data_IF_951794780214
#
_entry.id   IF_951794780214
#
_cell.length_a   1.000
_cell.length_b   1.000
_cell.length_c   1.000
_cell.angle_alpha   90.00
_cell.angle_beta   90.00
_cell.angle_gamma   90.00
#
_symmetry.space_group_name_H-M   'P 1'
#
loop_
_entity.id
_entity.type
_entity.pdbx_description
1 polymer ?
#
# COMPACT_ATOMS: atom_id res chain seq x y z
N UNK A 1 -20.85 13.40 -13.74
CA UNK A 1 -20.41 13.25 -12.09
C UNK A 1 -19.61 11.44 -11.80
N UNK A 2 -18.67 11.44 -11.16
CA UNK A 2 -17.69 10.03 -11.09
C UNK A 2 -18.73 9.72 -9.61
N UNK A 3 -19.06 8.45 -10.09
CA UNK A 3 -19.19 7.22 -8.81
C UNK A 3 -18.10 7.22 -8.34
N UNK A 4 -18.58 6.53 -6.90
CA UNK A 4 -17.39 5.85 -5.81
C UNK A 4 -16.79 4.95 -6.48
N UNK A 5 -17.28 4.03 -7.24
CA UNK A 5 -16.40 2.78 -8.14
C UNK A 5 -15.54 3.81 -8.70
N UNK A 6 -15.89 4.90 -9.73
CA UNK A 6 -14.81 5.22 -10.54
C UNK A 6 -13.85 6.18 -9.80
N UNK A 7 -14.23 6.76 -8.55
CA UNK A 7 -12.98 7.63 -7.79
C UNK A 7 -12.13 6.26 -7.13
N UNK A 8 -12.73 5.60 -6.73
CA UNK A 8 -11.84 4.22 -5.95
C UNK A 8 -11.06 3.66 -7.30
N UNK A 9 -11.35 3.73 -8.80
CA UNK A 9 -10.71 2.53 -9.51
C UNK A 9 -9.39 3.63 -9.77
N UNK A 10 -9.75 5.30 -9.91
CA UNK A 10 -8.83 6.08 -9.63
C UNK A 10 -7.87 6.06 -9.76
N UNK A 11 -8.26 6.51 -7.95
CA UNK A 11 -7.34 5.96 -6.69
C UNK A 11 -6.46 5.21 -7.16
N UNK A 12 -6.80 3.81 -7.14
CA UNK A 12 -6.33 2.76 -7.35
C UNK A 12 -5.22 2.82 -8.60
N UNK A 13 -5.01 3.37 -9.30
CA UNK A 13 -4.66 3.48 -10.83
C UNK A 13 -3.31 4.35 -10.07
N UNK A 14 -3.94 5.87 -9.80
CA UNK A 14 -2.81 7.10 -9.55
C UNK A 14 -1.56 6.42 -8.16
N UNK A 15 -1.95 5.31 -7.33
CA UNK A 15 -1.36 4.88 -6.19
C UNK A 15 -0.56 3.45 -6.95
N UNK A 16 -1.22 3.25 -8.33
CA UNK A 16 -0.04 1.99 -9.14
C UNK A 16 0.96 2.86 -9.43
N UNK A 17 0.56 3.92 -9.90
CA UNK A 17 2.23 5.05 -10.67
C UNK A 17 2.85 5.10 -10.27
N UNK A 18 2.56 5.83 -8.61
CA UNK A 18 3.06 6.14 -7.73
C UNK A 18 4.13 5.10 -7.13
N UNK A 19 3.66 4.01 -6.66
CA UNK A 19 4.33 2.59 -6.92
C UNK A 19 5.26 2.30 -6.99
N UNK A 20 4.77 2.40 -8.91
CA UNK A 20 5.98 2.22 -9.78
C UNK A 20 6.78 3.12 -9.87
N UNK A 21 6.60 4.72 -9.81
CA UNK A 21 7.78 5.74 -9.27
C UNK A 21 8.99 5.05 -8.75
N UNK A 22 8.54 4.83 -7.32
CA UNK A 22 8.78 4.63 -5.85
C UNK A 22 9.77 3.22 -6.46
N UNK A 23 9.70 2.55 -6.89
CA UNK A 23 10.10 1.58 -7.42
C UNK A 23 11.67 1.58 -8.46
N UNK A 24 10.72 2.56 -9.63
CA UNK A 24 12.11 2.78 -10.35
C UNK A 24 13.11 3.54 -9.45
N UNK A 25 12.84 4.52 -8.78
CA UNK A 25 13.77 5.59 -8.18
C UNK A 25 14.51 4.61 -6.91
N UNK A 26 13.75 3.40 -6.27
CA UNK A 26 14.62 2.64 -5.33
C UNK A 26 15.80 1.78 -6.17
N UNK A 27 15.72 1.40 -7.31
CA UNK A 27 16.16 0.19 -8.40
C UNK A 27 17.55 1.14 -8.73
N UNK A 28 17.41 2.47 -9.19
CA UNK A 28 18.56 3.48 -8.98
C UNK A 28 19.47 3.40 -8.19
N UNK A 29 19.31 3.31 -6.88
CA UNK A 29 19.37 3.99 -5.45
C UNK A 29 20.15 5.35 -5.82
N UNK A 30 20.10 5.67 -4.27
CA UNK A 30 19.99 7.31 -4.08
C UNK A 30 21.84 7.50 -3.83
N UNK A 31 22.41 6.34 -3.55
CA UNK A 31 23.41 6.26 -3.08
C UNK A 31 23.87 7.20 -1.67
N UNK A 32 22.89 7.62 -1.17
CA UNK A 32 23.36 8.35 -0.18
C UNK A 32 23.07 9.90 -0.65
N UNK A 33 22.76 10.32 -1.40
CA UNK A 33 22.25 11.40 -2.20
C UNK A 33 21.07 11.96 -1.22
N UNK A 34 21.39 13.38 -0.03
CA UNK A 34 20.49 13.58 0.50
C UNK A 34 19.60 13.98 -0.36
N UNK A 35 19.55 14.93 -1.67
CA UNK A 35 18.32 15.24 -2.16
C UNK A 35 16.89 14.30 -2.53
N UNK A 36 17.52 12.90 -2.46
CA UNK A 36 16.46 11.90 -2.35
C UNK A 36 15.47 12.07 -1.10
N UNK A 37 15.65 12.53 -0.19
CA UNK A 37 15.03 12.69 0.94
C UNK A 37 13.38 13.07 0.97
N UNK A 38 13.32 14.94 0.14
CA UNK A 38 11.85 14.80 0.14
C UNK A 38 11.29 14.16 -0.20
N UNK A 39 11.76 13.67 -1.78
CA UNK A 39 11.74 13.14 -2.76
C UNK A 39 11.26 11.73 -2.47
N UNK A 40 11.69 11.18 -1.52
CA UNK A 40 11.17 10.23 -1.26
C UNK A 40 10.19 10.19 -0.02
N UNK A 41 10.27 10.93 1.32
CA UNK A 41 9.20 11.68 2.16
C UNK A 41 7.75 11.81 1.13
N UNK A 42 7.82 12.50 0.22
CA UNK A 42 6.78 12.94 -0.63
C UNK A 42 5.64 11.71 -1.25
N UNK A 43 6.51 10.72 -2.00
CA UNK A 43 6.09 9.27 -2.13
C UNK A 43 5.76 8.91 -1.19
N UNK A 44 6.32 8.77 -0.33
CA UNK A 44 5.70 8.11 1.12
C UNK A 44 4.88 8.33 1.59
N UNK A 45 4.63 9.77 1.59
CA UNK A 45 3.53 10.20 2.38
C UNK A 45 2.01 10.24 1.46
N UNK A 46 2.27 10.21 0.12
CA UNK A 46 1.25 9.89 -0.80
C UNK A 46 0.82 8.72 -1.02
N UNK A 47 1.87 7.37 -0.71
CA UNK A 47 1.60 6.34 -0.59
C UNK A 47 0.72 6.12 0.92
N UNK A 48 1.33 6.19 2.35
CA UNK A 48 0.62 6.00 2.86
C UNK A 48 -0.98 6.67 3.13
N UNK A 49 -1.11 8.17 2.77
CA UNK A 49 -2.50 8.50 2.99
C UNK A 49 -3.31 7.99 2.00
N UNK A 50 -2.91 7.58 0.81
CA UNK A 50 -3.60 6.52 -0.30
C UNK A 50 -4.33 4.61 0.34
N UNK A 51 -2.79 4.32 0.91
CA UNK A 51 -3.20 2.77 1.19
C UNK A 51 -4.04 2.62 2.58
N UNK A 52 -4.26 4.22 3.36
CA UNK A 52 -5.17 4.17 4.57
C UNK A 52 -6.52 4.15 4.37
N UNK A 53 -6.82 5.09 2.98
CA UNK A 53 -8.20 5.29 2.73
C UNK A 53 -8.70 3.50 1.99
N UNK A 54 -7.99 3.34 1.04
CA UNK A 54 -8.54 2.12 0.85
C UNK A 54 -8.43 0.71 1.48
N UNK A 55 -7.68 0.87 2.67
CA UNK A 55 -7.73 -0.14 4.02
C UNK A 55 -9.39 -0.02 4.66
N UNK A 56 -9.30 1.62 4.81
CA UNK A 56 -10.53 1.40 5.72
C UNK A 56 -11.83 0.72 4.40
N UNK A 57 -11.71 1.45 3.10
CA UNK A 57 -12.87 1.14 2.22
C UNK A 57 -12.88 -0.53 2.36
N UNK A 58 -11.97 -1.37 1.95
CA UNK A 58 -12.08 -2.75 2.19
C UNK A 58 -12.41 -3.85 2.78
N UNK A 59 -12.32 -2.67 4.88
CA UNK A 59 -12.44 -3.29 5.94
C UNK A 59 -14.07 -3.17 6.22
N UNK A 60 -14.84 -2.12 5.71
CA UNK A 60 -16.11 -1.42 5.51
C UNK A 60 -17.11 -2.46 4.96
N UNK A 61 -16.20 -2.65 3.66
CA UNK A 61 -16.86 -3.51 2.53
C UNK A 61 -16.95 -5.10 3.05
N UNK A 62 -16.19 -5.78 3.69
CA UNK A 62 -15.81 -6.32 4.38
C UNK A 62 -16.93 -6.61 5.17
N UNK A 63 -17.09 -6.20 6.19
CA UNK A 63 -18.26 -5.67 7.17
C UNK A 63 -19.55 -5.88 6.71
N UNK A 64 -19.78 -4.97 5.39
CA UNK A 64 -20.90 -4.96 5.10
C UNK A 64 -21.54 -6.51 4.31
N UNK A 65 -20.40 -7.55 3.95
CA UNK A 65 -21.03 -8.22 2.95
C UNK A 65 -21.14 -9.32 4.64
N UNK A 66 -20.66 -9.45 5.50
CA UNK A 66 -20.70 -10.41 6.25
C UNK A 66 -22.46 -9.77 7.26
N UNK A 67 -22.78 -8.49 7.03
CA UNK A 67 -24.05 -8.35 7.71
C UNK A 67 -25.07 -8.90 7.06
N UNK A 68 -24.93 -8.96 5.61
CA UNK A 68 -26.10 -9.04 4.20
C UNK A 68 -26.02 -10.55 4.02
N UNK A 69 -25.16 -11.25 4.23
CA UNK A 69 -24.89 -12.38 4.57
C UNK A 69 -25.16 -13.41 5.39
N UNK A 70 -26.44 -13.46 5.71
CA UNK A 70 -26.78 -14.82 7.26
C UNK A 70 -26.24 -15.70 7.06
N UNK A 71 -26.26 -16.21 6.41
CA UNK A 71 -25.98 -17.66 5.80
C UNK A 71 -24.44 -17.56 4.62
N UNK A 72 -23.13 -17.29 5.41
CA UNK A 72 -22.10 -17.79 4.24
C UNK A 72 -22.08 -19.23 3.97
N UNK A 73 -21.96 -19.29 2.97
CA UNK A 73 -21.42 -20.57 2.56
C UNK A 73 -19.82 -20.28 2.14
N UNK A 74 -19.46 -21.96 1.78
CA UNK A 74 -17.88 -21.96 1.83
C UNK A 74 -16.75 -21.31 1.25
N UNK A 75 -17.55 -21.00 -0.07
CA UNK A 75 -16.60 -19.79 -0.74
C UNK A 75 -16.76 -18.65 -0.31
N UNK A 76 -17.83 -18.03 0.13
CA UNK A 76 -17.54 -16.62 0.75
C UNK A 76 -16.92 -16.59 1.78
N UNK A 77 -16.87 -17.51 2.62
CA UNK A 77 -15.95 -17.54 3.55
C UNK A 77 -14.55 -17.59 3.65
N UNK A 78 -13.84 -18.89 2.76
CA UNK A 78 -12.78 -18.26 1.84
C UNK A 78 -12.08 -16.82 1.48
N UNK A 79 -13.42 -16.15 0.71
CA UNK A 79 -13.12 -15.16 -0.11
C UNK A 79 -12.86 -14.02 0.97
N UNK A 80 -13.67 -13.80 2.42
CA UNK A 80 -13.60 -13.15 3.43
C UNK A 80 -12.37 -13.33 4.52
N UNK A 81 -12.51 -14.55 4.35
CA UNK A 81 -10.67 -15.07 4.89
C UNK A 81 -9.30 -14.49 4.60
N UNK A 82 -9.31 -14.81 3.02
CA UNK A 82 -8.07 -14.21 2.61
C UNK A 82 -8.22 -12.78 2.12
N UNK A 83 -9.53 -12.41 2.22
CA UNK A 83 -9.44 -10.42 2.28
C UNK A 83 -8.57 -10.00 3.94
N UNK A 84 -9.36 -10.72 4.75
CA UNK A 84 -8.64 -10.57 6.35
C UNK A 84 -7.07 -10.92 6.06
N UNK A 85 -7.05 -11.86 5.48
CA UNK A 85 -5.25 -11.65 5.49
C UNK A 85 -4.55 -10.78 5.11
N UNK A 86 -5.03 -10.23 3.54
CA UNK A 86 -4.58 -9.60 2.71
C UNK A 86 -4.62 -7.87 3.58
N UNK A 87 -5.39 -7.85 3.76
CA UNK A 87 -5.61 -6.84 5.16
C UNK A 87 -4.47 -6.74 6.32
N UNK A 88 -4.43 -7.53 6.96
CA UNK A 88 -3.39 -8.04 8.15
C UNK A 88 -1.74 -7.70 7.50
N UNK A 89 -1.69 -8.46 6.48
CA UNK A 89 -0.36 -8.61 6.16
C UNK A 89 0.16 -7.13 5.26
N UNK A 90 -1.17 -6.70 4.60
CA UNK A 90 -0.72 -5.23 3.94
C UNK A 90 -0.25 -3.90 4.99
N UNK A 91 -1.44 -4.33 6.37
CA UNK A 91 -1.26 -3.49 7.31
C UNK A 91 0.21 -3.74 8.08
N UNK A 92 0.64 -4.58 8.22
CA UNK A 92 2.23 -5.23 8.69
C UNK A 92 3.36 -4.56 7.95
N UNK A 93 3.38 -4.72 6.45
CA UNK A 93 4.06 -3.93 5.66
C UNK A 93 4.06 -2.34 5.48
N UNK A 94 2.69 -1.90 5.36
CA UNK A 94 2.73 -1.00 6.08
C UNK A 94 2.83 0.34 7.05
N UNK A 95 3.32 -0.70 8.27
CA UNK A 95 3.70 -0.25 9.60
C UNK A 95 5.32 0.05 9.51
N UNK A 96 6.11 -1.14 8.69
CA UNK A 96 7.36 -0.94 8.84
C UNK A 96 8.01 -0.01 7.44
N UNK A 97 7.04 -0.07 6.42
CA UNK A 97 7.29 1.40 5.51
C UNK A 97 7.14 2.93 6.26
N UNK A 98 6.29 2.94 7.08
CA UNK A 98 5.54 3.93 7.66
C UNK A 98 7.09 4.69 9.25
N UNK A 99 7.34 3.66 9.78
CA UNK A 99 8.51 3.99 10.38
C UNK A 99 9.69 3.77 9.81
N UNK A 100 10.00 3.14 8.51
CA UNK A 100 11.35 3.51 7.86
C UNK A 100 10.93 5.01 6.78
N UNK A 101 10.03 5.44 6.59
CA UNK A 101 9.64 7.16 6.51
C UNK A 101 9.88 7.65 7.47
N UNK A 102 9.54 7.76 8.64
CA UNK A 102 9.67 8.06 9.59
C UNK A 102 11.29 8.72 10.25
N UNK A 103 11.75 7.49 10.30
CA UNK A 103 13.41 7.48 9.94
C UNK A 103 13.84 8.48 9.16
N UNK A 104 13.49 8.68 8.12
CA UNK A 104 14.37 9.40 7.03
C UNK A 104 13.71 10.72 7.44
N UNK A 105 12.74 11.03 7.70
CA UNK A 105 12.05 12.31 8.25
C UNK A 105 13.18 13.27 9.35
N UNK A 106 13.35 12.07 10.33
CA UNK A 106 14.33 12.37 11.46
C UNK A 106 15.71 12.32 11.75
N UNK A 107 16.24 11.36 10.28
CA UNK A 107 17.68 11.02 10.27
C UNK A 107 18.47 11.18 9.08
N UNK A 108 17.25 12.18 8.16
CA UNK A 108 17.86 12.37 6.78
C UNK A 108 18.38 11.34 5.92
N UNK A 109 19.88 11.30 5.09
CA UNK A 109 20.18 10.34 4.60
C UNK A 109 20.90 9.13 5.26
N UNK A 110 21.13 9.14 6.31
CA UNK A 110 21.75 7.84 6.59
C UNK A 110 20.48 7.16 7.00
N UNK A 111 19.12 7.08 6.61
CA UNK A 111 17.87 6.38 6.78
C UNK A 111 17.62 6.04 5.04
N UNK A 112 18.55 6.10 4.25
CA UNK A 112 18.17 5.94 3.09
C UNK A 112 18.13 4.63 2.45
N UNK A 113 19.18 3.90 2.88
CA UNK A 113 19.31 2.29 2.86
C UNK A 113 17.58 1.84 3.55
N UNK A 114 17.73 2.08 4.67
CA UNK A 114 16.57 1.33 5.29
C UNK A 114 14.77 1.61 4.74
N UNK A 115 15.21 2.89 4.40
CA UNK A 115 13.79 3.05 3.32
C UNK A 115 13.68 2.48 2.10
N UNK A 116 14.88 2.50 1.51
CA UNK A 116 15.09 1.58 -0.02
C UNK A 116 14.59 0.45 0.33
N UNK A 117 15.25 -0.24 1.56
CA UNK A 117 14.71 -1.46 2.10
C UNK A 117 13.68 -1.93 1.92
N UNK A 118 12.97 -1.22 2.63
CA UNK A 118 11.24 -1.52 3.48
C UNK A 118 10.53 -0.85 2.28
N UNK A 119 10.75 -0.20 1.35
CA UNK A 119 9.93 0.09 -0.47
C UNK A 119 10.06 -0.79 -0.88
N UNK A 120 11.14 -1.58 -1.30
CA UNK A 120 11.56 -2.42 -2.22
C UNK A 120 10.42 -3.67 -1.81
N UNK A 121 10.27 -4.14 0.01
CA UNK A 121 9.74 -4.95 0.44
C UNK A 121 8.16 -5.05 0.30
N UNK A 122 7.56 -3.63 0.68
CA UNK A 122 6.45 -3.60 0.54
C UNK A 122 5.64 -3.35 -0.82
N UNK A 123 6.77 -2.91 -1.79
CA UNK A 123 6.22 -2.57 -3.20
C UNK A 123 5.82 -4.28 -3.75
N UNK A 124 7.19 -5.58 -3.43
CA UNK A 124 7.00 -6.61 -3.79
C UNK A 124 5.96 -7.25 -3.22
N UNK A 125 5.55 -7.02 -1.90
CA UNK A 125 4.47 -7.29 -1.25
C UNK A 125 3.26 -7.37 -1.95
N UNK A 126 3.10 -6.14 -2.31
CA UNK A 126 1.91 -5.85 -3.00
C UNK A 126 1.49 -6.00 -4.75
N UNK A 127 2.71 -6.37 -5.16
CA UNK A 127 2.68 -6.79 -6.31
C UNK A 127 2.64 -8.64 -6.33
N UNK A 128 2.72 -9.09 -5.43
CA UNK A 128 2.65 -10.76 -4.84
C UNK A 128 1.27 -10.85 -4.82
N UNK A 129 0.49 -9.63 -3.97
CA UNK A 129 -0.97 -9.87 -3.40
C UNK A 129 -1.64 -9.56 -3.98
N UNK A 130 -1.74 -8.17 -4.84
CA UNK A 130 -2.70 -7.83 -4.95
C UNK A 130 -3.02 -7.62 -6.82
N UNK A 131 -1.62 -8.02 -7.57
CA UNK A 131 -1.60 -7.73 -8.77
C UNK A 131 -2.29 -8.93 -9.90
N UNK A 132 -1.97 -10.10 -8.78
CA UNK A 132 -3.18 -11.03 -9.66
C UNK A 132 -4.60 -10.70 -9.54
N UNK A 133 -5.16 -9.92 -8.91
CA UNK A 133 -6.78 -9.89 -8.81
C UNK A 133 -7.15 -8.47 -9.89
N UNK A 134 -5.81 -8.12 -10.93
CA UNK A 134 -6.30 -6.49 -11.71
C UNK A 134 -6.66 -5.48 -11.07
N UNK A 135 -6.53 -5.69 -9.67
CA UNK A 135 -6.78 -3.85 -9.34
C UNK A 135 -5.48 -3.40 -8.51
N UNK A 136 -4.42 -3.57 -9.35
CA UNK A 136 -3.06 -2.90 -9.44
C UNK A 136 -2.21 -2.51 -10.89
#
# INVERSE_FOLDING_TARGET
MTTLSERIAGERRRLKSVRQLLTAAVERKSGGDQSFVPFYVALGDYIEASMHRLHAQDVKMGDMIRRKLVTLDANARQALDELHERLTGNQAHLTVFSAAKSALQNEGADALPRFEQASAAYTAYIVANMGHHGLT
#
